data_IF_460115284243
#
_entry.id   IF_460115284243
#
_cell.length_a   1.000
_cell.length_b   1.000
_cell.length_c   1.000
_cell.angle_alpha   90.00
_cell.angle_beta   90.00
_cell.angle_gamma   90.00
#
_symmetry.space_group_name_H-M   'P 1'
#
loop_
_entity.id
_entity.type
_entity.pdbx_description
1 polymer ?
#
# COMPACT_ATOMS: atom_id res chain seq x y z
N UNK A 1 -28.39 5.27 -38.59
CA UNK A 1 -28.84 4.85 -37.13
C UNK A 1 -28.73 3.70 -36.28
N UNK A 2 -28.77 2.77 -37.46
CA UNK A 2 -28.83 1.38 -37.49
C UNK A 2 -27.68 1.10 -37.08
N UNK A 3 -26.44 1.37 -38.33
CA UNK A 3 -25.14 0.96 -37.91
C UNK A 3 -24.19 1.57 -36.21
N UNK A 4 -24.81 2.69 -35.66
CA UNK A 4 -24.58 2.99 -34.71
C UNK A 4 -25.45 2.10 -33.39
N UNK A 5 -26.42 1.84 -33.37
CA UNK A 5 -26.69 0.76 -32.82
C UNK A 5 -26.53 -0.62 -32.53
N UNK A 6 -25.84 -0.81 -33.43
CA UNK A 6 -24.96 -2.58 -33.93
C UNK A 6 -23.78 -1.64 -32.93
N UNK A 7 -23.07 -1.17 -33.61
CA UNK A 7 -21.72 -0.67 -32.73
C UNK A 7 -21.98 -0.29 -30.84
N UNK A 8 -22.96 0.25 -30.54
CA UNK A 8 -23.56 0.25 -29.07
C UNK A 8 -24.12 -1.06 -28.62
N UNK A 9 -24.84 -2.44 -29.50
CA UNK A 9 -24.56 -3.13 -29.07
C UNK A 9 -23.79 -4.13 -28.25
N UNK A 10 -22.40 -4.32 -29.61
CA UNK A 10 -21.38 -4.85 -29.78
C UNK A 10 -20.53 -4.42 -28.53
N UNK A 11 -19.97 -3.04 -27.78
CA UNK A 11 -19.65 -2.33 -26.65
C UNK A 11 -20.27 -2.81 -25.68
N UNK A 12 -21.72 -3.06 -25.54
CA UNK A 12 -22.18 -3.57 -24.65
C UNK A 12 -22.47 -5.21 -24.51
N UNK A 13 -22.26 -5.71 -25.08
CA UNK A 13 -21.88 -7.20 -25.22
C UNK A 13 -20.65 -7.53 -24.92
N UNK A 14 -19.35 -6.58 -24.71
CA UNK A 14 -17.91 -6.77 -24.97
C UNK A 14 -18.08 -6.34 -23.15
N UNK A 15 -18.31 -5.38 -22.80
CA UNK A 15 -18.67 -4.91 -21.28
C UNK A 15 -19.41 -6.19 -20.54
N UNK A 16 -20.36 -6.89 -20.98
CA UNK A 16 -21.16 -7.91 -20.39
C UNK A 16 -20.43 -9.23 -20.19
N UNK A 17 -19.43 -9.84 -20.92
CA UNK A 17 -18.83 -11.02 -20.94
C UNK A 17 -17.22 -10.76 -20.04
N UNK A 18 -17.71 -9.77 -19.53
CA UNK A 18 -16.65 -9.80 -18.00
C UNK A 18 -17.19 -10.65 -17.47
N UNK A 19 -17.66 -12.08 -17.74
CA UNK A 19 -17.54 -13.30 -16.46
C UNK A 19 -16.34 -13.11 -16.31
N UNK A 20 -16.70 -13.15 -15.01
CA UNK A 20 -15.36 -13.18 -13.91
C UNK A 20 -14.32 -14.05 -14.20
N UNK A 21 -12.80 -13.27 -14.61
CA UNK A 21 -12.04 -13.81 -14.53
C UNK A 21 -11.87 -15.03 -12.71
N UNK A 22 -12.05 -16.22 -13.00
CA UNK A 22 -11.62 -16.87 -12.24
C UNK A 22 -10.31 -16.97 -12.02
N UNK A 23 -9.42 -15.68 -11.15
CA UNK A 23 -8.27 -16.22 -11.12
C UNK A 23 -7.91 -16.78 -10.09
N UNK A 24 -8.11 -17.67 -10.50
CA UNK A 24 -6.73 -19.14 -10.56
C UNK A 24 -5.58 -18.26 -10.79
N UNK A 25 -5.37 -17.92 -9.48
CA UNK A 25 -3.81 -18.01 -8.84
C UNK A 25 -3.15 -18.95 -9.07
N UNK A 26 -1.95 -18.41 -10.36
CA UNK A 26 -0.65 -19.37 -10.54
C UNK A 26 0.02 -19.94 -9.67
N UNK A 27 -0.27 -19.62 -8.49
CA UNK A 27 0.27 -19.88 -7.04
C UNK A 27 -1.24 -21.09 -5.98
N UNK A 28 -1.77 -21.92 -6.56
CA UNK A 28 -2.09 -22.65 -6.13
C UNK A 28 -2.83 -24.21 -6.50
N UNK A 29 -2.42 -24.93 -6.07
CA UNK A 29 -3.29 -26.05 -5.55
C UNK A 29 -2.95 -27.10 -4.57
N UNK A 30 -1.60 -27.07 -3.57
CA UNK A 30 -1.56 -27.86 -2.35
C UNK A 30 -0.54 -26.46 -1.66
N UNK A 31 -1.16 -26.18 -0.65
CA UNK A 31 -0.04 -25.57 0.58
C UNK A 31 1.20 -25.40 0.84
N UNK A 32 2.18 -24.45 -0.65
CA UNK A 32 3.08 -24.94 -0.88
C UNK A 32 3.74 -23.47 0.57
N UNK A 33 3.22 -23.37 1.87
CA UNK A 33 3.55 -22.55 3.16
C UNK A 33 3.89 -20.74 2.56
N UNK A 34 3.53 -20.43 0.91
CA UNK A 34 3.62 -18.88 0.80
C UNK A 34 2.30 -18.51 1.41
N UNK A 35 2.01 -17.87 2.83
CA UNK A 35 1.58 -17.46 3.33
C UNK A 35 1.94 -15.47 2.91
N UNK A 36 1.13 -14.24 2.91
CA UNK A 36 1.93 -13.21 2.94
C UNK A 36 2.38 -12.49 4.38
N UNK A 37 2.94 -11.63 4.46
CA UNK A 37 3.84 -10.97 5.51
C UNK A 37 2.67 -11.09 6.19
N UNK A 38 2.49 -10.56 8.15
CA UNK A 38 1.78 -10.32 9.00
C UNK A 38 1.41 -8.91 8.39
N UNK A 39 0.67 -8.27 8.94
CA UNK A 39 -0.18 -6.97 9.09
C UNK A 39 0.73 -5.87 9.81
N UNK A 40 0.98 -4.89 9.57
CA UNK A 40 2.12 -4.10 10.40
C UNK A 40 1.24 -3.24 11.82
N UNK A 41 1.99 -3.34 12.89
CA UNK A 41 0.91 -2.87 13.56
C UNK A 41 1.95 -1.86 14.64
N UNK A 42 1.11 -1.35 15.85
CA UNK A 42 1.15 -0.31 16.28
C UNK A 42 1.84 1.08 15.71
N UNK A 43 0.94 1.44 14.72
CA UNK A 43 1.76 2.24 13.79
C UNK A 43 1.37 3.81 14.65
N UNK A 44 2.79 4.60 14.60
CA UNK A 44 2.21 5.80 15.54
C UNK A 44 2.83 6.75 14.52
N UNK A 45 1.98 7.85 13.91
CA UNK A 45 2.44 8.85 12.98
C UNK A 45 2.66 10.23 14.18
N UNK A 46 3.78 11.56 13.95
CA UNK A 46 4.41 12.93 14.38
C UNK A 46 4.30 13.71 13.17
N UNK A 47 4.32 14.48 13.56
CA UNK A 47 4.72 15.98 11.89
C UNK A 47 5.10 17.00 12.90
N UNK A 48 5.96 17.48 12.30
CA UNK A 48 6.74 18.93 12.28
C UNK A 48 5.93 19.90 13.04
N UNK A 49 6.05 20.80 14.16
CA UNK A 49 5.32 21.68 15.05
C UNK A 49 5.23 22.62 13.67
N UNK A 50 4.40 23.80 14.55
CA UNK A 50 4.08 25.44 13.88
C UNK A 50 5.66 25.88 13.96
N UNK A 51 5.26 26.62 12.58
CA UNK A 51 6.41 27.99 12.35
C UNK A 51 7.61 26.88 11.76
N UNK A 52 7.78 25.55 11.98
CA UNK A 52 8.61 24.54 11.27
C UNK A 52 8.80 24.97 9.17
N UNK A 53 9.71 25.62 9.08
CA UNK A 53 10.36 25.98 7.67
C UNK A 53 9.86 24.60 6.84
N UNK A 54 10.86 23.46 7.20
CA UNK A 54 11.29 22.69 6.26
C UNK A 54 9.97 21.42 7.26
N UNK A 55 8.78 21.15 6.47
CA UNK A 55 7.91 20.44 7.33
C UNK A 55 8.33 18.98 7.12
N UNK A 56 7.63 18.12 8.16
CA UNK A 56 8.09 16.49 7.73
C UNK A 56 7.36 15.39 8.85
N UNK A 57 6.84 14.34 8.04
CA UNK A 57 5.74 13.45 8.98
C UNK A 57 6.60 12.18 9.56
N UNK A 58 6.77 11.93 10.22
CA UNK A 58 7.64 10.65 11.18
C UNK A 58 6.12 9.45 10.87
N UNK A 59 6.50 8.33 10.47
CA UNK A 59 5.92 7.21 10.47
C UNK A 59 6.63 6.14 11.20
N UNK A 60 6.33 5.67 12.68
CA UNK A 60 6.83 4.53 13.51
C UNK A 60 6.07 3.22 13.61
N UNK A 61 7.13 2.27 13.82
CA UNK A 61 6.09 0.95 13.83
C UNK A 61 6.86 -0.15 14.33
N UNK A 62 6.43 -1.50 14.95
CA UNK A 62 6.99 -2.74 15.52
C UNK A 62 7.43 -3.18 14.47
N UNK A 63 8.79 -2.96 14.15
CA UNK A 63 9.35 -4.36 13.31
C UNK A 63 9.05 -5.85 13.24
N UNK A 64 8.64 -5.93 12.22
CA UNK A 64 8.01 -7.55 12.19
C UNK A 64 9.13 -9.15 12.43
N UNK A 65 10.15 -8.42 13.16
CA UNK A 65 11.58 -9.33 13.27
C UNK A 65 10.83 -11.00 13.67
N UNK A 66 10.04 -11.28 13.82
CA UNK A 66 9.43 -12.30 14.24
C UNK A 66 9.07 -13.40 12.73
N UNK A 67 8.88 -12.18 11.64
CA UNK A 67 7.97 -12.58 10.45
C UNK A 67 8.74 -13.05 9.16
N UNK A 68 8.05 -13.31 8.32
CA UNK A 68 9.10 -13.84 7.06
C UNK A 68 9.18 -12.87 5.92
N UNK A 69 8.55 -11.39 6.74
CA UNK A 69 9.04 -9.68 5.99
C UNK A 69 10.45 -9.54 5.55
N UNK A 70 10.36 -9.58 4.03
CA UNK A 70 11.72 -8.76 3.99
C UNK A 70 11.76 -6.86 3.88
N UNK A 71 10.76 -6.41 3.79
CA UNK A 71 10.60 -4.85 4.00
C UNK A 71 8.91 -4.54 3.86
N UNK A 72 9.12 -3.15 4.43
CA UNK A 72 7.67 -2.65 3.85
C UNK A 72 7.57 -1.71 3.07
N UNK A 73 6.09 -1.07 2.11
CA UNK A 73 5.51 -0.37 1.45
C UNK A 73 5.21 0.39 2.50
N UNK A 74 5.24 2.21 2.03
CA UNK A 74 4.73 3.00 2.42
C UNK A 74 3.77 3.61 1.52
N UNK A 75 2.88 3.99 1.76
CA UNK A 75 1.52 4.59 0.98
C UNK A 75 0.82 5.61 1.77
N UNK A 76 0.78 7.11 1.14
CA UNK A 76 0.31 8.20 1.42
C UNK A 76 -1.07 8.72 0.60
N UNK A 77 -1.87 9.52 0.94
CA UNK A 77 -3.02 10.24 0.70
C UNK A 77 -3.56 11.40 1.13
N UNK A 78 -3.94 12.27 0.63
CA UNK A 78 -4.21 13.91 1.28
C UNK A 78 -5.87 13.71 1.45
N UNK A 79 -6.73 12.42 1.35
CA UNK A 79 -8.01 12.22 1.70
C UNK A 79 -7.74 10.95 2.41
N UNK A 80 -9.00 10.72 3.25
CA UNK A 80 -9.07 9.79 4.34
C UNK A 80 -9.35 8.36 3.39
N UNK A 81 -10.07 8.47 2.45
CA UNK A 81 -10.81 7.70 1.97
C UNK A 81 -10.50 7.78 0.18
N UNK A 82 -8.87 8.59 -0.11
CA UNK A 82 -9.02 8.64 -1.27
C UNK A 82 -7.88 7.84 -2.05
N UNK A 83 -7.26 8.17 -3.25
CA UNK A 83 -6.58 7.15 -3.61
C UNK A 83 -4.92 7.82 -3.06
N UNK A 84 -4.40 6.33 -2.22
CA UNK A 84 -3.17 6.43 -1.37
C UNK A 84 -2.12 5.75 -2.86
N UNK A 85 -1.15 6.43 -2.11
CA UNK A 85 -0.11 6.78 -3.72
C UNK A 85 1.26 5.61 -2.43
N UNK A 86 1.90 4.87 -3.60
CA UNK A 86 3.22 4.76 -2.60
C UNK A 86 4.27 5.62 -2.53
N UNK A 87 4.91 5.83 -1.55
CA UNK A 87 5.60 7.51 -1.39
C UNK A 87 7.39 6.22 -1.34
N UNK A 88 7.09 5.37 -0.53
CA UNK A 88 8.50 4.80 -0.36
C UNK A 88 8.15 2.61 -0.15
N UNK A 89 9.41 2.43 -0.51
CA UNK A 89 9.79 1.34 -0.29
C UNK A 89 11.13 0.93 0.70
N UNK A 90 10.21 -0.25 1.69
CA UNK A 90 11.82 0.49 3.05
C UNK A 90 12.23 -1.38 2.55
N UNK A 91 13.57 -1.46 2.25
CA UNK A 91 14.06 -3.14 1.85
C UNK A 91 14.91 -3.52 3.27
N UNK A 92 14.27 -3.97 4.20
CA UNK A 92 14.59 -3.85 5.99
C UNK A 92 13.04 -4.18 6.59
N UNK A 93 12.97 -5.29 7.38
CA UNK A 93 11.95 -5.53 8.24
C UNK A 93 12.50 -5.21 9.45
N UNK A 94 13.76 -4.96 9.96
CA UNK A 94 14.06 -4.44 10.92
C UNK A 94 14.16 -3.00 11.57
N UNK A 95 13.68 -2.08 9.96
CA UNK A 95 13.27 -0.67 10.30
C UNK A 95 11.98 -0.13 11.37
N UNK A 96 12.33 0.91 12.24
CA UNK A 96 11.21 1.11 12.77
C UNK A 96 10.57 2.42 12.96
N UNK A 97 11.10 3.14 11.55
CA UNK A 97 10.34 4.07 11.44
C UNK A 97 10.79 4.89 9.43
N UNK A 98 10.01 5.61 9.31
CA UNK A 98 10.24 6.59 8.29
C UNK A 98 9.86 7.63 8.13
N UNK A 99 11.00 8.72 8.18
CA UNK A 99 10.80 10.14 7.88
C UNK A 99 10.30 10.92 6.32
N UNK A 100 8.88 11.03 6.09
CA UNK A 100 8.10 11.72 4.96
C UNK A 100 8.79 13.10 4.90
N UNK A 101 9.22 13.65 3.86
CA UNK A 101 9.86 14.76 4.17
C UNK A 101 10.05 15.47 2.48
N UNK A 102 8.83 14.66 1.49
CA UNK A 102 8.24 15.32 0.54
C UNK A 102 7.44 15.96 -0.29
N UNK A 103 7.62 17.11 -0.28
CA UNK A 103 6.26 18.24 -0.50
C UNK A 103 5.52 17.95 0.50
N UNK A 104 6.00 18.38 1.84
CA UNK A 104 4.88 18.40 2.90
C UNK A 104 4.77 19.82 2.95
N UNK A 105 3.40 20.23 2.52
CA UNK A 105 2.79 21.44 2.78
C UNK A 105 1.98 21.40 4.38
N UNK A 106 1.53 22.37 4.96
CA UNK A 106 0.40 22.11 5.67
C UNK A 106 -0.77 21.39 5.45
N UNK A 107 -1.39 20.84 6.17
CA UNK A 107 -3.00 20.20 5.84
C UNK A 107 -2.87 18.42 6.41
N UNK A 108 -3.95 17.75 6.19
CA UNK A 108 -4.16 16.70 6.81
C UNK A 108 -2.90 15.77 5.32
N UNK A 109 -2.89 14.48 6.09
CA UNK A 109 -1.94 13.38 5.24
C UNK A 109 -2.78 12.09 6.14
N UNK A 110 -2.59 11.31 5.22
CA UNK A 110 -2.99 9.86 5.56
C UNK A 110 -1.86 8.96 4.98
N UNK A 111 -1.55 7.82 6.04
CA UNK A 111 -0.81 6.82 5.56
C UNK A 111 -1.15 5.50 5.99
N UNK A 112 -0.83 4.92 5.32
CA UNK A 112 -0.89 3.26 5.14
C UNK A 112 0.02 2.46 5.05
N UNK A 113 0.48 1.44 5.61
CA UNK A 113 1.70 0.55 5.42
C UNK A 113 1.31 -0.98 4.98
N UNK A 114 2.26 -1.78 4.43
CA UNK A 114 1.78 -2.58 4.09
C UNK A 114 3.48 -3.55 4.55
N UNK A 115 3.66 -5.13 5.11
CA UNK A 115 4.68 -5.62 4.61
C UNK A 115 4.93 -6.45 3.88
N UNK A 116 5.74 -6.71 2.96
CA UNK A 116 6.11 -7.77 1.67
C UNK A 116 7.53 -8.55 1.85
N UNK A 117 7.13 -9.37 0.96
CA UNK A 117 8.55 -10.94 1.23
C UNK A 117 8.66 -10.93 -0.48
N UNK A 118 10.28 -11.63 -0.21
CA UNK A 118 10.21 -12.25 -1.66
C UNK A 118 9.55 -14.05 -1.77
N UNK A 119 8.92 -14.19 -2.81
CA UNK A 119 8.66 -15.71 -2.95
C UNK A 119 9.51 -16.61 -3.17
N UNK A 120 10.20 -16.00 -3.90
CA UNK A 120 12.10 -16.78 -4.37
C UNK A 120 12.67 -16.05 -3.61
N UNK A 121 13.17 -16.95 -2.25
CA UNK A 121 14.41 -16.47 -1.83
C UNK A 121 15.18 -15.82 -2.19
N UNK A 122 16.06 -14.99 -1.79
CA UNK A 122 17.26 -14.32 -2.19
C UNK A 122 16.75 -13.10 -4.15
N UNK A 123 15.49 -13.76 -4.44
CA UNK A 123 15.43 -12.30 -5.22
C UNK A 123 15.21 -11.30 -4.76
N UNK A 124 15.06 -9.66 -6.14
CA UNK A 124 15.59 -8.73 -5.84
C UNK A 124 14.41 -7.85 -6.53
N UNK A 125 13.63 -9.00 -7.26
CA UNK A 125 12.53 -8.76 -8.38
C UNK A 125 11.29 -8.01 -7.77
N UNK A 126 11.05 -6.98 -8.23
CA UNK A 126 9.17 -6.85 -7.60
C UNK A 126 8.59 -7.16 -7.89
N UNK A 127 8.54 -7.84 -9.10
CA UNK A 127 7.27 -8.92 -9.63
C UNK A 127 7.41 -10.49 -8.52
N UNK A 128 8.34 -10.76 -8.14
CA UNK A 128 8.40 -11.96 -7.04
C UNK A 128 8.43 -11.23 -5.44
N UNK A 129 7.61 -10.21 -5.08
CA UNK A 129 7.40 -9.70 -4.05
C UNK A 129 5.62 -10.11 -3.40
N UNK A 130 5.76 -10.70 -2.40
CA UNK A 130 4.18 -11.05 -1.84
C UNK A 130 4.10 -9.95 -1.00
N UNK A 131 2.93 -8.81 -1.31
CA UNK A 131 2.71 -7.75 -0.68
C UNK A 131 1.23 -8.46 0.87
N UNK A 132 1.65 -8.33 1.81
CA UNK A 132 0.55 -8.36 3.11
C UNK A 132 -0.23 -7.78 2.93
N UNK A 133 -1.12 -7.57 4.40
CA UNK A 133 -2.47 -6.87 4.51
C UNK A 133 -1.93 -5.22 4.43
N UNK A 134 -3.01 -4.21 4.07
CA UNK A 134 -2.56 -3.33 4.54
C UNK A 134 -3.63 -2.39 5.73
N UNK A 135 -2.70 -1.76 6.28
CA UNK A 135 -3.24 -1.28 7.83
C UNK A 135 -4.91 -0.64 7.92
N UNK A 136 -5.68 -0.92 8.74
CA UNK A 136 -6.75 0.12 8.66
C UNK A 136 -6.34 1.01 8.64
N UNK A 137 -7.73 1.84 8.03
CA UNK A 137 -7.49 3.71 8.22
C UNK A 137 -7.99 3.92 9.78
N UNK A 138 -8.55 2.81 10.19
CA UNK A 138 -9.25 3.54 11.80
C UNK A 138 -8.36 3.65 13.16
N UNK A 139 -6.99 2.93 12.93
CA UNK A 139 -5.44 3.04 13.88
C UNK A 139 -5.28 4.35 13.46
N UNK A 140 -5.37 5.04 12.76
CA UNK A 140 -5.62 6.43 12.66
C UNK A 140 -3.89 7.04 12.26
N UNK A 141 -3.79 7.45 10.96
CA UNK A 141 -2.59 7.95 10.39
C UNK A 141 -2.81 9.31 9.84
N UNK A 142 -4.22 9.56 9.66
CA UNK A 142 -4.27 11.07 9.59
C UNK A 142 -3.68 12.39 10.71
N UNK A 143 -2.37 12.68 10.28
CA UNK A 143 -2.05 14.17 10.72
C UNK A 143 -2.28 14.92 10.21
N UNK A 144 -2.37 16.40 11.71
CA UNK A 144 -2.58 17.62 10.23
C UNK A 144 -1.12 18.29 10.81
N UNK A 145 -0.35 18.72 9.31
CA UNK A 145 0.54 19.48 9.38
C UNK A 145 -0.02 21.03 9.95
N UNK A 146 0.40 21.27 10.53
CA UNK A 146 0.61 22.91 10.78
C UNK A 146 1.29 23.65 10.00
N UNK A 147 0.65 24.77 9.78
CA UNK A 147 1.70 26.16 9.58
C UNK A 147 2.74 26.47 9.80
#
# INVERSE_FOLDING_TARGET
MQKLQILVLLILALVLTSCGLDRSNPLDPENNGINPPEKVREIEVISSGQGVVNKWIRISWDPLEDSEADGYYVYRSRSYDGTYQRINVIESFAVEFYNDRNNISPGAYFYRMSAFKYVIPGSQDEEDRLEGPLTPNDYGIGIIVPQ
#
